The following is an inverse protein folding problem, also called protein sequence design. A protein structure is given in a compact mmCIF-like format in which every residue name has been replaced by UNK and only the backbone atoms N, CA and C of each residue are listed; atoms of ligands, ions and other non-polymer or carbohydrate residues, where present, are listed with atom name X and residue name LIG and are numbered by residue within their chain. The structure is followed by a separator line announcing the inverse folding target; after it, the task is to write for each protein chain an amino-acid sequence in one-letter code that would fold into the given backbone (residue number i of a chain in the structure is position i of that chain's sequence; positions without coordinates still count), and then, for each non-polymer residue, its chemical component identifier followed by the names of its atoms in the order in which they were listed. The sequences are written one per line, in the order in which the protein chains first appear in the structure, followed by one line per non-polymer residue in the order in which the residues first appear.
data_IF_891440475200
#
_entry.id   IF_891440475200
#
_cell.length_a   1.000
_cell.length_b   1.000
_cell.length_c   1.000
_cell.angle_alpha   90.00
_cell.angle_beta   90.00
_cell.angle_gamma   90.00
#
_symmetry.space_group_name_H-M   'P 1'
#
loop_
_entity.id
_entity.type
_entity.pdbx_description
1 polymer ?
#
# COMPACT_ATOMS: atom_id res chain seq x y z
N UNK A 1 -20.79 7.40 -12.99
CA UNK A 1 -20.91 6.54 -14.17
C UNK A 1 -22.19 5.43 -14.57
N UNK A 2 -22.11 5.07 -15.45
CA UNK A 2 -22.86 3.84 -15.79
C UNK A 2 -22.55 2.26 -14.95
N UNK A 3 -23.29 1.92 -14.01
CA UNK A 3 -22.76 0.40 -13.09
C UNK A 3 -22.45 -0.18 -13.93
N UNK A 4 -23.28 -0.71 -15.46
CA UNK A 4 -23.42 -1.52 -16.01
C UNK A 4 -21.94 -1.44 -17.19
N UNK A 5 -21.63 -0.16 -17.46
CA UNK A 5 -19.89 0.07 -18.37
C UNK A 5 -19.18 -0.07 -17.40
N UNK A 6 -19.13 0.77 -16.22
CA UNK A 6 -17.77 0.26 -15.31
C UNK A 6 -17.70 -1.07 -15.25
N UNK A 7 -18.82 -2.02 -15.14
CA UNK A 7 -18.26 -3.61 -14.94
C UNK A 7 -17.57 -4.22 -16.45
N UNK A 8 -18.33 -3.36 -17.46
CA UNK A 8 -17.76 -3.91 -18.60
C UNK A 8 -16.04 -3.67 -19.08
N UNK A 9 -15.63 -2.41 -18.60
CA UNK A 9 -14.72 -2.08 -18.47
C UNK A 9 -13.33 -2.71 -17.75
N UNK A 10 -13.94 -3.06 -16.20
CA UNK A 10 -13.10 -3.71 -15.13
C UNK A 10 -13.18 -5.20 -15.85
N UNK A 11 -14.03 -5.68 -16.76
CA UNK A 11 -13.96 -7.22 -17.30
C UNK A 11 -12.90 -6.87 -18.49
N UNK A 12 -13.23 -5.86 -19.29
CA UNK A 12 -11.78 -5.59 -20.29
C UNK A 12 -10.35 -5.35 -19.82
N UNK A 13 -10.18 -4.50 -19.22
CA UNK A 13 -8.69 -4.32 -18.11
C UNK A 13 -8.39 -5.59 -17.48
N UNK A 14 -9.08 -6.53 -16.90
CA UNK A 14 -8.91 -7.93 -16.18
C UNK A 14 -8.75 -7.60 -14.83
N UNK A 15 -9.69 -6.60 -14.30
CA UNK A 15 -9.33 -6.12 -13.06
C UNK A 15 -10.40 -7.08 -12.14
N UNK A 16 -11.08 -8.17 -12.70
CA UNK A 16 -12.21 -8.74 -11.97
C UNK A 16 -11.34 -10.11 -11.10
N UNK A 17 -12.67 -10.46 -10.44
CA UNK A 17 -11.23 -11.72 -9.37
C UNK A 17 -12.88 -12.58 -10.07
N UNK A 18 -12.15 -14.11 -9.91
CA UNK A 18 -12.59 -15.23 -10.65
C UNK A 18 -14.19 -15.33 -10.25
N UNK A 19 -14.45 -15.28 -9.76
CA UNK A 19 -16.26 -15.41 -9.25
C UNK A 19 -16.73 -14.25 -9.58
N UNK A 20 -16.65 -12.53 -10.15
CA UNK A 20 -17.09 -11.97 -10.51
C UNK A 20 -16.71 -11.71 -12.29
N UNK A 21 -15.70 -12.39 -12.63
CA UNK A 21 -15.42 -12.67 -13.77
C UNK A 21 -16.84 -13.95 -14.42
N UNK A 22 -16.84 -15.00 -13.99
CA UNK A 22 -17.83 -15.73 -13.96
C UNK A 22 -19.45 -15.56 -14.22
N UNK A 23 -19.62 -14.78 -13.48
CA UNK A 23 -20.76 -13.82 -13.08
C UNK A 23 -20.70 -13.52 -14.63
N UNK A 24 -19.80 -12.21 -15.14
CA UNK A 24 -20.31 -11.32 -16.56
C UNK A 24 -20.19 -12.54 -17.57
N UNK A 25 -19.59 -13.47 -17.19
CA UNK A 25 -19.49 -14.90 -18.57
C UNK A 25 -20.64 -14.88 -18.96
N UNK A 26 -21.31 -15.45 -17.41
CA UNK A 26 -22.59 -16.13 -17.59
C UNK A 26 -23.60 -14.76 -17.87
N UNK A 27 -23.76 -13.71 -17.66
CA UNK A 27 -24.40 -12.56 -18.00
C UNK A 27 -24.46 -12.21 -19.41
N UNK A 28 -23.34 -12.45 -19.89
CA UNK A 28 -23.04 -12.46 -21.53
C UNK A 28 -23.57 -13.41 -22.54
N UNK A 29 -23.88 -14.73 -21.77
CA UNK A 29 -24.48 -15.54 -22.27
C UNK A 29 -26.37 -15.52 -22.11
N UNK A 30 -26.58 -14.67 -21.05
CA UNK A 30 -28.27 -14.72 -20.97
C UNK A 30 -28.42 -13.76 -21.40
N UNK A 31 -27.59 -12.47 -21.56
CA UNK A 31 -28.09 -10.93 -21.90
C UNK A 31 -27.50 -10.68 -23.01
N UNK A 32 -28.11 -10.25 -24.69
CA UNK A 32 -27.57 -10.06 -25.59
C UNK A 32 -26.65 -8.66 -25.17
N UNK A 33 -27.26 -7.67 -24.44
CA UNK A 33 -27.22 -6.31 -24.40
C UNK A 33 -25.58 -5.91 -23.21
N UNK A 34 -25.49 -6.90 -22.41
CA UNK A 34 -23.86 -7.16 -21.85
C UNK A 34 -23.26 -7.65 -22.70
N UNK A 35 -23.47 -8.04 -23.99
CA UNK A 35 -22.69 -8.16 -24.43
C UNK A 35 -22.05 -7.30 -25.44
N UNK A 36 -22.58 -6.38 -26.07
CA UNK A 36 -22.70 -4.97 -27.01
C UNK A 36 -21.78 -3.98 -25.51
N UNK A 37 -22.31 -4.08 -24.45
CA UNK A 37 -21.62 -3.26 -23.55
C UNK A 37 -20.18 -3.46 -23.54
N UNK A 38 -19.44 -5.18 -23.35
CA UNK A 38 -18.37 -5.21 -23.26
C UNK A 38 -17.94 -4.92 -24.48
N UNK A 39 -18.42 -5.02 -25.77
CA UNK A 39 -17.59 -4.83 -27.34
C UNK A 39 -17.74 -3.77 -26.99
N UNK A 40 -18.22 -2.68 -26.98
CA UNK A 40 -17.92 -0.87 -26.78
C UNK A 40 -17.40 -0.56 -25.64
N UNK A 41 -16.84 -1.07 -24.66
CA UNK A 41 -15.60 -0.90 -23.88
C UNK A 41 -14.62 -1.44 -24.52
N UNK A 42 -13.84 -2.57 -25.16
CA UNK A 42 -13.22 -2.72 -26.05
C UNK A 42 -12.72 -1.92 -26.90
N UNK A 43 -13.67 -1.97 -27.91
CA UNK A 43 -13.43 -0.91 -29.14
C UNK A 43 -13.11 0.23 -28.41
N UNK A 44 -13.50 0.98 -27.59
CA UNK A 44 -13.37 2.25 -26.59
C UNK A 44 -11.84 2.37 -26.46
N UNK A 45 -11.55 1.61 -25.39
CA UNK A 45 -10.32 1.03 -25.18
C UNK A 45 -9.39 1.14 -26.12
N UNK A 46 -9.25 0.47 -27.13
CA UNK A 46 -8.85 0.05 -28.20
C UNK A 46 -8.32 1.29 -29.03
N UNK A 47 -9.55 2.10 -28.95
CA UNK A 47 -9.15 3.33 -29.60
C UNK A 47 -8.20 4.38 -28.82
N UNK A 48 -8.85 4.29 -28.07
CA UNK A 48 -7.98 5.29 -26.99
C UNK A 48 -6.37 5.18 -26.92
N UNK A 49 -6.40 3.87 -27.13
CA UNK A 49 -4.59 3.11 -27.15
C UNK A 49 -4.41 3.81 -28.32
N UNK A 50 -4.99 3.34 -29.56
CA UNK A 50 -4.35 3.55 -30.81
C UNK A 50 -3.86 5.30 -30.69
N UNK A 51 -5.46 6.49 -30.10
CA UNK A 51 -4.71 7.04 -30.31
C UNK A 51 -3.85 7.72 -29.73
N UNK A 52 -3.47 7.34 -28.13
CA UNK A 52 -2.25 7.76 -26.74
C UNK A 52 -0.96 7.83 -27.85
N UNK A 53 -0.76 6.25 -28.84
CA UNK A 53 0.00 5.75 -29.52
C UNK A 53 0.35 6.59 -30.54
N UNK A 54 -0.40 7.04 -31.10
CA UNK A 54 -0.11 8.37 -31.99
C UNK A 54 0.21 9.49 -31.51
N UNK A 55 -0.28 9.79 -30.65
CA UNK A 55 -0.08 11.32 -30.14
C UNK A 55 1.51 11.06 -29.51
N UNK A 56 2.09 9.71 -28.65
CA UNK A 56 3.13 10.00 -28.14
C UNK A 56 4.43 9.68 -29.67
N UNK A 57 3.60 9.03 -30.61
CA UNK A 57 4.43 9.48 -31.72
C UNK A 57 4.61 10.88 -32.52
N UNK A 58 3.60 11.41 -32.72
CA UNK A 58 3.63 12.53 -32.90
C UNK A 58 4.84 13.76 -32.19
N UNK A 59 4.07 13.34 -30.94
CA UNK A 59 4.93 13.95 -29.80
C UNK A 59 6.88 13.84 -30.18
N UNK A 60 6.87 12.51 -30.26
CA UNK A 60 8.60 12.01 -30.73
C UNK A 60 8.84 12.56 -31.78
N UNK A 61 8.18 12.76 -32.99
CA UNK A 61 8.64 13.20 -34.64
C UNK A 61 9.18 15.02 -33.95
N UNK A 62 7.94 15.34 -33.41
CA UNK A 62 8.12 17.01 -32.85
C UNK A 62 9.45 17.04 -32.44
N UNK A 63 9.43 16.97 -31.40
CA UNK A 63 11.20 16.91 -30.35
C UNK A 63 12.07 16.29 -31.15
N UNK A 64 11.87 15.15 -32.09
CA UNK A 64 13.53 14.74 -33.71
C UNK A 64 13.39 16.33 -34.01
N UNK A 65 12.13 16.87 -34.15
CA UNK A 65 12.61 17.62 -36.23
C UNK A 65 12.58 19.16 -34.86
N UNK A 66 12.53 19.38 -34.01
CA UNK A 66 12.59 20.28 -32.54
C UNK A 66 14.71 19.98 -32.46
N UNK A 67 14.93 19.42 -32.17
CA UNK A 67 16.47 18.96 -32.01
C UNK A 67 17.36 18.77 -33.45
N UNK A 68 16.68 18.66 -34.32
CA UNK A 68 17.17 18.58 -35.76
C UNK A 68 17.53 19.75 -36.54
N UNK A 69 16.66 20.71 -36.11
CA UNK A 69 16.48 22.39 -36.11
C UNK A 69 17.58 23.08 -35.12
N UNK A 70 17.90 22.35 -34.06
CA UNK A 70 19.00 23.16 -33.29
C UNK A 70 20.27 22.49 -33.61
N UNK A 71 20.07 21.49 -34.60
CA UNK A 71 21.24 20.88 -34.76
C UNK A 71 22.48 21.34 -36.08
N UNK A 72 21.85 22.52 -36.31
CA UNK A 72 22.40 23.14 -38.37
C UNK A 72 23.42 24.22 -37.38
N UNK A 73 24.24 24.28 -36.20
CA UNK A 73 25.35 25.00 -35.94
C UNK A 73 25.96 24.34 -34.97
N UNK A 74 26.93 23.81 -35.67
CA UNK A 74 28.40 23.17 -34.81
C UNK A 74 28.69 21.90 -35.48
N UNK A 75 30.19 22.06 -36.13
CA UNK A 75 30.72 20.48 -36.16
C UNK A 75 31.75 20.33 -34.91
N UNK A 76 31.36 19.16 -34.95
CA UNK A 76 32.25 18.44 -33.92
C UNK A 76 31.66 16.70 -33.07
N UNK A 77 32.44 15.95 -34.15
CA UNK A 77 31.08 14.86 -34.72
C UNK A 77 31.73 13.48 -33.46
N UNK A 78 32.38 14.25 -33.15
CA UNK A 78 33.16 12.92 -31.80
C UNK A 78 32.43 12.96 -30.46
N UNK A 79 32.81 14.00 -29.86
CA UNK A 79 32.75 14.33 -28.18
C UNK A 79 30.78 14.19 -28.05
N UNK A 80 30.03 14.38 -28.67
CA UNK A 80 28.67 14.90 -28.52
C UNK A 80 28.18 13.42 -28.68
N UNK A 81 28.25 12.14 -29.51
CA UNK A 81 27.59 10.50 -29.38
C UNK A 81 27.92 9.75 -28.25
N UNK A 82 29.08 10.51 -27.55
CA UNK A 82 29.48 10.33 -26.09
C UNK A 82 28.88 10.74 -24.93
N UNK A 83 28.39 11.73 -24.88
CA UNK A 83 27.89 12.71 -24.01
C UNK A 83 26.37 12.30 -24.35
N UNK A 84 25.45 11.74 -25.03
CA UNK A 84 24.08 11.35 -25.06
C UNK A 84 24.41 9.93 -24.65
N UNK A 85 25.58 8.98 -25.20
CA UNK A 85 25.04 7.58 -24.15
C UNK A 85 25.57 8.30 -22.67
N UNK A 86 26.83 8.97 -22.35
CA UNK A 86 27.08 9.29 -20.64
C UNK A 86 25.88 9.55 -20.06
N UNK A 87 24.93 10.26 -20.50
CA UNK A 87 23.46 11.05 -20.00
C UNK A 87 22.59 9.75 -19.75
N UNK A 88 22.32 8.72 -20.96
CA UNK A 88 21.80 7.88 -20.65
C UNK A 88 22.23 6.97 -19.83
N UNK A 89 23.35 6.55 -19.26
CA UNK A 89 24.19 5.39 -18.46
C UNK A 89 23.96 6.76 -17.14
N UNK A 90 24.31 7.83 -16.80
CA UNK A 90 23.70 8.77 -15.79
C UNK A 90 22.43 8.53 -15.34
N UNK A 91 21.82 8.75 -16.16
CA UNK A 91 19.91 8.69 -16.00
C UNK A 91 19.40 7.21 -15.24
N UNK A 92 20.59 6.61 -16.10
CA UNK A 92 20.10 4.68 -15.82
C UNK A 92 20.75 4.51 -13.82
N UNK A 93 22.16 5.01 -13.97
CA UNK A 93 22.82 4.55 -12.83
C UNK A 93 21.86 5.63 -11.70
N UNK A 94 21.30 7.33 -11.68
CA UNK A 94 20.91 7.64 -10.83
C UNK A 94 19.41 6.94 -10.43
N UNK A 95 18.74 6.43 -11.56
CA UNK A 95 17.11 6.14 -11.28
C UNK A 95 17.27 4.46 -10.14
N UNK A 96 18.75 4.10 -10.62
CA UNK A 96 18.72 2.75 -10.12
C UNK A 96 19.33 2.62 -8.56
N UNK A 97 20.18 3.94 -8.20
CA UNK A 97 20.81 4.35 -7.16
C UNK A 97 19.60 4.59 -6.34
N UNK A 98 18.19 5.73 -7.07
CA UNK A 98 17.52 6.25 -6.13
C UNK A 98 16.11 5.00 -5.82
N UNK A 99 16.13 4.36 -6.62
CA UNK A 99 15.28 3.08 -6.01
C UNK A 99 15.83 2.00 -5.54
N UNK A 100 17.35 2.08 -5.00
CA UNK A 100 17.85 0.93 -4.12
C UNK A 100 17.85 1.69 -3.04
N UNK A 101 17.52 3.28 -2.29
CA UNK A 101 17.52 3.38 -1.03
C UNK A 101 16.65 3.06 -0.27
N UNK A 102 17.07 3.19 1.18
CA UNK A 102 16.03 2.77 2.01
C UNK A 102 15.32 4.11 2.48
N UNK A 103 14.20 4.30 1.95
CA UNK A 103 13.14 5.19 2.51
C UNK A 103 12.86 4.86 3.70
N UNK A 104 12.42 5.67 4.45
CA UNK A 104 11.70 5.58 6.04
C UNK A 104 10.34 4.79 5.55
N UNK A 105 9.31 5.07 4.77
CA UNK A 105 8.07 4.73 3.77
C UNK A 105 8.38 3.17 3.26
N UNK A 106 9.54 2.94 2.55
CA UNK A 106 9.47 1.65 2.09
C UNK A 106 10.04 0.60 2.90
N UNK A 107 10.75 1.08 4.33
CA UNK A 107 10.90 0.32 5.20
C UNK A 107 10.29 -0.32 5.79
N UNK A 108 8.77 1.01 6.36
CA UNK A 108 7.79 0.81 6.73
C UNK A 108 6.78 -0.35 6.31
N UNK A 109 7.21 -0.55 4.72
CA UNK A 109 5.88 -1.45 4.25
C UNK A 109 6.84 -2.64 4.17
N UNK A 110 8.02 -3.10 3.94
CA UNK A 110 8.64 -3.96 3.91
C UNK A 110 8.87 -4.91 5.21
N UNK A 111 8.97 -4.18 6.17
CA UNK A 111 8.49 -4.47 7.73
C UNK A 111 7.68 -4.58 8.51
N UNK A 112 6.32 -4.35 7.67
CA UNK A 112 5.13 -4.41 8.22
C UNK A 112 4.91 -5.77 8.34
N UNK A 113 3.91 -6.07 9.85
CA UNK A 113 3.27 -7.27 10.09
C UNK A 113 2.02 -7.10 10.28
N UNK A 114 1.32 -8.51 9.65
CA UNK A 114 0.05 -8.36 9.53
C UNK A 114 -0.38 -8.98 11.09
N UNK A 115 -1.41 -8.46 11.54
CA UNK A 115 -2.44 -9.28 12.91
C UNK A 115 -3.42 -10.27 12.23
N UNK A 116 -3.10 -11.73 12.83
CA UNK A 116 -4.28 -12.54 11.73
C UNK A 116 -5.65 -12.55 12.98
N UNK A 117 -5.97 -12.06 13.55
CA UNK A 117 -6.81 -11.52 14.81
C UNK A 117 -6.90 -12.37 15.98
N UNK A 118 -7.72 -12.37 16.75
CA UNK A 118 -7.80 -12.96 17.92
C UNK A 118 -8.26 -14.64 17.79
N UNK A 119 -8.02 -15.65 18.56
CA UNK A 119 -7.95 -17.08 18.41
C UNK A 119 -9.99 -16.82 18.91
N UNK A 120 -10.73 -17.80 18.64
CA UNK A 120 -11.97 -17.64 18.89
C UNK A 120 -12.00 -18.31 20.75
N UNK A 121 -12.07 -17.39 21.72
CA UNK A 121 -12.22 -17.91 23.36
C UNK A 121 -13.46 -18.44 23.38
N UNK A 122 -14.14 -19.51 23.83
CA UNK A 122 -15.13 -19.35 24.69
C UNK A 122 -15.77 -19.21 26.11
N UNK A 123 -15.85 -16.93 25.57
CA UNK A 123 -16.39 -16.96 27.04
C UNK A 123 -17.43 -15.91 26.52
N UNK A 124 -18.35 -15.51 27.50
CA UNK A 124 -19.46 -15.04 27.86
C UNK A 124 -19.75 -13.48 26.75
N UNK A 125 -18.69 -12.84 26.84
CA UNK A 125 -18.05 -11.64 26.11
C UNK A 125 -18.01 -11.64 24.24
N UNK A 126 -17.27 -13.15 24.29
CA UNK A 126 -17.04 -13.31 22.79
C UNK A 126 -18.03 -13.37 21.68
N UNK A 127 -19.36 -12.75 21.97
CA UNK A 127 -20.29 -12.18 20.92
C UNK A 127 -19.48 -10.94 20.40
N UNK A 128 -19.14 -10.23 21.15
CA UNK A 128 -18.71 -9.24 20.69
C UNK A 128 -17.45 -8.48 20.24
N UNK A 129 -16.88 -9.17 20.49
CA UNK A 129 -15.10 -9.83 20.51
C UNK A 129 -15.11 -10.55 18.88
N UNK A 130 -15.92 -11.71 18.49
CA UNK A 130 -16.41 -12.28 17.35
C UNK A 130 -17.14 -11.41 16.20
N UNK A 131 -17.78 -10.42 16.45
CA UNK A 131 -18.26 -9.93 15.86
C UNK A 131 -16.61 -8.82 15.07
N UNK A 132 -16.28 -7.96 16.22
CA UNK A 132 -15.16 -7.17 15.71
C UNK A 132 -13.97 -7.94 14.88
N UNK A 133 -13.53 -9.35 15.29
CA UNK A 133 -12.81 -10.12 15.01
C UNK A 133 -13.16 -10.69 13.31
N UNK A 134 -14.39 -10.57 13.19
CA UNK A 134 -15.09 -10.99 12.17
C UNK A 134 -14.78 -10.26 11.05
N UNK A 135 -14.97 -9.14 11.27
CA UNK A 135 -14.92 -7.29 10.74
C UNK A 135 -14.06 -7.33 10.19
N UNK A 136 -12.90 -7.22 11.22
CA UNK A 136 -11.29 -7.38 10.96
C UNK A 136 -10.64 -8.17 10.02
N UNK A 137 -11.18 -9.55 10.37
CA UNK A 137 -10.62 -10.46 9.56
C UNK A 137 -11.33 -10.27 7.89
N UNK A 138 -12.00 -9.95 7.45
CA UNK A 138 -12.79 -9.41 6.49
C UNK A 138 -12.09 -7.88 5.29
N UNK A 139 -11.90 -7.49 6.35
CA UNK A 139 -11.04 -6.11 6.24
C UNK A 139 -12.21 -5.06 6.06
N UNK A 140 -13.00 -4.87 6.96
CA UNK A 140 -13.84 -3.60 7.28
C UNK A 140 -13.95 -3.34 8.41
N UNK A 141 -12.35 -2.78 8.17
CA UNK A 141 -11.93 -1.43 9.39
C UNK A 141 -13.27 -0.76 10.43
N UNK A 142 -13.89 -0.55 9.00
CA UNK A 142 -15.36 0.61 9.79
C UNK A 142 -15.94 -0.06 10.38
N UNK A 143 -16.03 -1.19 10.13
CA UNK A 143 -17.45 -1.40 10.86
C UNK A 143 -16.63 -2.46 12.13
N UNK A 144 -15.18 -2.91 12.09
CA UNK A 144 -14.35 -3.23 12.87
C UNK A 144 -14.14 -1.89 13.98
N UNK A 145 -13.47 -0.86 13.92
CA UNK A 145 -13.74 0.20 14.41
C UNK A 145 -14.72 0.96 15.40
N UNK A 146 -15.78 0.79 14.82
CA UNK A 146 -17.28 0.96 15.27
C UNK A 146 -17.31 0.45 16.25
N UNK A 147 -17.46 -0.78 16.01
CA UNK A 147 -17.57 -2.58 17.29
C UNK A 147 -16.96 -1.86 18.05
N UNK A 148 -15.12 -1.63 18.24
CA UNK A 148 -14.34 -1.76 19.07
C UNK A 148 -14.76 -0.55 20.15
N UNK A 149 -15.07 0.77 19.31
CA UNK A 149 -15.35 1.66 20.25
C UNK A 149 -16.60 1.10 21.36
N UNK A 150 -17.91 0.89 20.42
CA UNK A 150 -18.85 0.97 21.41
C UNK A 150 -18.38 -0.80 22.17
N UNK A 151 -17.96 -1.20 22.07
CA UNK A 151 -17.34 -2.31 23.14
C UNK A 151 -16.47 -1.77 24.23
N UNK A 152 -15.53 -0.91 23.79
CA UNK A 152 -14.73 0.15 25.24
C UNK A 152 -15.12 0.72 26.22
N UNK A 153 -16.55 1.02 25.44
CA UNK A 153 -17.78 2.07 26.65
C UNK A 153 -18.22 1.25 27.97
N UNK A 154 -18.32 -0.35 27.48
CA UNK A 154 -18.63 -0.92 28.44
C UNK A 154 -17.63 -1.44 29.27
N UNK A 155 -16.71 -1.85 28.77
CA UNK A 155 -15.21 -2.37 29.02
C UNK A 155 -13.83 -1.36 29.05
N UNK A 156 -13.77 0.04 29.86
CA UNK A 156 -12.95 0.89 29.54
C UNK A 156 -11.24 0.31 30.26
N UNK A 157 -10.37 0.53 29.15
CA UNK A 157 -9.23 -0.32 29.92
C UNK A 157 -9.08 -1.40 29.48
N UNK A 158 -9.74 -2.21 28.75
CA UNK A 158 -9.29 -3.16 27.78
C UNK A 158 -7.89 -3.21 26.85
N UNK A 159 -6.91 -3.81 27.31
CA UNK A 159 -5.93 -3.84 26.43
C UNK A 159 -5.90 -4.11 25.35
N UNK A 160 -6.40 -5.00 24.89
CA UNK A 160 -7.13 -5.83 23.94
C UNK A 160 -7.69 -5.05 22.80
N UNK A 161 -8.39 -4.53 23.21
CA UNK A 161 -9.77 -3.83 22.78
C UNK A 161 -8.61 -2.49 22.29
N UNK A 162 -8.09 -1.88 23.20
CA UNK A 162 -7.31 -0.95 22.74
C UNK A 162 -5.88 -0.80 21.64
N UNK A 163 -5.53 -2.08 21.53
CA UNK A 163 -4.77 -2.73 21.11
C UNK A 163 -4.86 -2.63 19.44
N UNK A 164 -6.14 -3.44 18.99
CA UNK A 164 -7.05 -4.30 18.29
C UNK A 164 -7.56 -2.38 17.44
N UNK A 165 -7.97 -1.39 18.60
CA UNK A 165 -7.74 -0.42 17.60
C UNK A 165 -7.29 0.38 16.59
N UNK A 166 -5.45 0.12 17.74
CA UNK A 166 -4.61 0.77 16.93
C UNK A 166 -4.28 0.34 15.64
N UNK A 167 -4.30 -1.21 15.87
CA UNK A 167 -4.14 -2.02 14.48
C UNK A 167 -5.40 -1.67 13.67
N UNK A 168 -6.72 -0.71 13.51
CA UNK A 168 -7.64 -0.93 12.67
C UNK A 168 -7.13 0.54 12.32
N UNK A 169 -6.81 1.71 12.65
CA UNK A 169 -6.33 2.91 12.68
C UNK A 169 -5.20 2.77 11.91
N UNK A 170 -4.21 2.42 11.75
CA UNK A 170 -3.26 2.05 11.29
C UNK A 170 -3.33 1.34 9.99
N UNK A 171 -3.77 0.39 9.53
CA UNK A 171 -5.06 -0.32 8.66
C UNK A 171 -5.64 0.80 7.78
N UNK A 172 -6.09 1.77 8.26
CA UNK A 172 -7.17 3.03 7.95
C UNK A 172 -6.05 4.20 7.20
N UNK A 173 -4.75 3.79 7.35
CA UNK A 173 -3.60 5.03 7.20
C UNK A 173 -3.70 6.02 8.02
N UNK A 174 -4.40 5.83 9.28
CA UNK A 174 -4.73 6.77 10.60
C UNK A 174 -3.25 6.79 11.71
N UNK A 175 -2.33 7.16 11.36
CA UNK A 175 -1.58 6.49 11.80
C UNK A 175 -0.60 7.16 13.32
N UNK A 176 -1.52 8.44 13.07
CA UNK A 176 -1.99 9.30 14.29
C UNK A 176 -2.66 8.79 15.73
N UNK A 177 -3.97 8.07 15.37
CA UNK A 177 -4.88 7.81 16.38
C UNK A 177 -4.59 6.55 16.50
N UNK A 178 -3.71 5.84 15.76
CA UNK A 178 -2.90 4.04 15.82
C UNK A 178 -1.51 4.59 16.95
N UNK A 179 -1.15 5.20 16.90
CA UNK A 179 0.07 5.70 17.82
C UNK A 179 -0.77 5.72 19.19
N UNK A 180 -1.52 6.99 19.46
CA UNK A 180 -2.34 7.26 20.77
C UNK A 180 -2.67 6.09 21.61
N UNK A 181 -3.54 4.88 20.13
CA UNK A 181 -3.79 3.97 20.94
C UNK A 181 -2.73 2.98 21.56
N UNK A 182 -1.82 2.82 20.95
CA UNK A 182 -0.39 2.12 21.10
C UNK A 182 -0.17 2.39 22.48
N UNK A 183 -0.09 3.58 22.90
CA UNK A 183 0.83 4.64 23.85
C UNK A 183 -0.11 4.20 24.79
N UNK A 184 -1.42 4.06 25.24
CA UNK A 184 -2.21 3.56 26.21
C UNK A 184 -2.07 2.15 26.89
N UNK A 185 -1.53 1.78 26.15
CA UNK A 185 -1.19 0.08 26.75
C UNK A 185 -0.32 -0.03 27.45
N UNK A 186 -1.00 -0.63 28.88
CA UNK A 186 -0.27 -0.67 30.02
C UNK A 186 1.09 -1.46 30.02
N UNK A 187 2.09 -0.65 30.93
CA UNK A 187 3.38 -2.12 30.80
C UNK A 187 3.73 -3.19 31.10
N UNK A 188 2.41 -3.67 31.72
CA UNK A 188 2.06 -5.05 31.61
C UNK A 188 1.51 -5.80 31.06
N UNK A 189 1.05 -5.17 30.02
CA UNK A 189 -0.03 -5.36 28.70
C UNK A 189 0.76 -6.44 28.06
N UNK A 190 0.05 -8.09 27.29
CA UNK A 190 0.95 -8.57 26.35
C UNK A 190 1.33 -7.64 24.90
N UNK A 191 0.26 -7.18 24.94
CA UNK A 191 0.66 -6.44 23.99
C UNK A 191 1.62 -5.56 23.50
N UNK A 192 1.88 -4.80 24.60
CA UNK A 192 2.70 -3.66 24.76
C UNK A 192 4.09 -3.91 23.68
N UNK A 193 4.87 -5.23 23.47
CA UNK A 193 5.87 -4.99 22.06
C UNK A 193 5.37 -4.98 21.24
N UNK A 194 4.09 -5.47 20.61
CA UNK A 194 3.53 -5.54 19.47
C UNK A 194 3.00 -4.27 19.00
N UNK A 195 2.64 -3.27 20.21
CA UNK A 195 2.46 -2.01 20.12
C UNK A 195 2.93 -1.14 19.46
N UNK A 196 4.00 -1.19 20.49
CA UNK A 196 5.56 -0.51 20.07
C UNK A 196 6.32 -0.89 18.41
N UNK A 197 5.99 -1.64 18.19
CA UNK A 197 6.54 -2.17 16.72
C UNK A 197 5.85 -1.93 15.81
N UNK A 198 4.06 -2.08 16.18
CA UNK A 198 2.99 -1.13 14.85
C UNK A 198 3.25 0.09 15.45
N UNK A 199 3.18 0.89 16.04
CA UNK A 199 3.43 2.47 16.64
C UNK A 199 5.04 3.26 15.96
N UNK A 200 5.89 2.20 15.76
CA UNK A 200 6.87 2.16 15.08
C UNK A 200 7.35 2.49 13.04
N UNK A 201 6.13 1.21 13.14
CA UNK A 201 6.07 1.29 12.06
C UNK A 201 5.19 2.31 10.88
N UNK A 202 4.38 2.80 11.81
CA UNK A 202 3.25 4.27 11.92
C UNK A 202 4.38 5.55 11.59
N UNK A 203 5.16 5.39 12.40
CA UNK A 203 6.36 6.66 12.58
C UNK A 203 7.22 6.59 11.48
N UNK A 204 7.63 5.44 11.12
CA UNK A 204 8.41 5.06 9.67
C UNK A 204 7.76 5.84 8.36
N UNK A 205 6.58 5.65 8.39
CA UNK A 205 5.58 6.06 7.21
C UNK A 205 5.19 7.37 7.42
N UNK A 206 5.27 8.20 8.29
CA UNK A 206 5.44 9.45 8.61
C UNK A 206 6.57 10.32 8.62
N UNK A 207 7.18 9.57 7.83
CA UNK A 207 9.07 10.19 8.36
C UNK A 207 9.06 10.32 9.40
N UNK A 208 8.94 9.91 10.47
CA UNK A 208 9.83 10.35 12.14
C UNK A 208 10.73 9.25 12.04
N UNK A 209 11.61 8.83 11.87
CA UNK A 209 12.58 8.24 11.80
C UNK A 209 13.33 8.27 13.23
N UNK A 210 13.07 9.50 13.82
CA UNK A 210 13.74 9.14 15.45
C UNK A 210 12.74 8.93 16.35
N UNK A 211 11.82 9.24 16.11
CA UNK A 211 10.63 8.51 17.09
C UNK A 211 10.73 6.98 16.50
N UNK A 212 10.87 6.54 15.63
CA UNK A 212 10.68 5.06 15.32
C UNK A 212 11.99 4.52 15.78
N UNK A 213 13.11 4.54 15.37
CA UNK A 213 13.91 4.15 16.22
C UNK A 213 14.52 3.76 17.75
N UNK A 214 13.60 4.97 18.18
CA UNK A 214 13.49 4.96 19.70
C UNK A 214 12.25 3.16 19.97
N UNK A 215 11.30 3.27 19.52
CA UNK A 215 10.69 2.37 19.83
C UNK A 215 10.71 1.30 18.98
N UNK A 216 11.89 1.05 18.07
CA UNK A 216 12.51 0.14 17.35
C UNK A 216 13.72 -0.53 18.61
N UNK A 217 14.16 0.57 19.41
CA UNK A 217 15.40 -0.30 20.26
C UNK A 217 14.83 -0.75 21.68
N UNK A 218 13.78 -0.47 21.51
CA UNK A 218 12.68 -0.84 22.98
C UNK A 218 12.31 -2.42 22.22
N UNK A 219 11.75 -2.57 21.59
CA UNK A 219 11.27 -3.78 20.55
C UNK A 219 12.90 -4.73 20.76
N UNK A 220 13.56 -4.28 20.04
CA UNK A 220 14.93 -4.80 19.67
C UNK A 220 15.97 -5.63 20.99
N UNK A 221 15.18 -4.57 22.13
CA UNK A 221 15.66 -5.53 23.39
C UNK A 221 14.77 -6.16 24.46
N UNK A 222 13.76 -6.15 23.72
CA UNK A 222 12.47 -7.59 24.35
C UNK A 222 12.84 -8.53 24.27
N UNK A 223 12.24 -9.59 25.02
CA UNK A 223 12.21 -10.89 25.13
C UNK A 223 11.58 -11.74 23.93
N UNK A 224 10.87 -10.70 22.99
CA UNK A 224 9.94 -11.15 22.04
C UNK A 224 10.59 -11.79 21.05
N UNK A 225 10.57 -13.30 20.70
CA UNK A 225 11.54 -14.01 19.86
C UNK A 225 11.08 -13.94 18.38
N UNK A 226 10.27 -13.08 17.96
CA UNK A 226 9.37 -12.59 16.70
C UNK A 226 10.12 -11.68 16.24
N UNK A 227 9.48 -10.85 16.93
CA UNK A 227 9.79 -9.13 16.54
C UNK A 227 11.23 -8.87 17.41
N UNK A 228 11.64 -9.18 17.87
CA UNK A 228 13.38 -8.78 18.88
C UNK A 228 14.19 -8.34 17.14
N UNK A 229 14.17 -9.63 16.58
CA UNK A 229 15.05 -9.56 15.39
C UNK A 229 15.10 -9.33 14.32
N UNK A 230 13.39 -8.77 14.46
CA UNK A 230 12.61 -7.99 12.86
C UNK A 230 13.44 -6.50 13.56
N UNK A 231 12.95 -5.77 14.53
CA UNK A 231 13.38 -4.61 15.18
C UNK A 231 15.00 -4.31 15.03
N UNK A 232 16.27 -5.12 15.48
CA UNK A 232 17.10 -5.02 15.05
C UNK A 232 17.52 -5.32 13.58
N UNK A 233 17.03 -5.81 12.69
CA UNK A 233 17.22 -5.85 11.15
C UNK A 233 16.58 -4.15 10.89
N UNK A 234 15.41 -3.88 11.39
CA UNK A 234 14.98 -2.58 10.71
C UNK A 234 15.97 -1.84 11.17
N UNK A 235 16.49 -1.86 12.30
CA UNK A 235 17.39 -0.58 12.88
C UNK A 235 19.06 -0.57 12.21
N UNK A 236 19.19 -1.88 11.96
CA UNK A 236 20.61 -1.75 10.86
C UNK A 236 20.16 -0.68 9.61
N UNK A 237 19.28 -0.99 9.06
CA UNK A 237 18.88 -0.39 7.86
C UNK A 237 17.95 0.88 7.67
N UNK A 238 18.08 1.25 8.43
CA UNK A 238 17.27 2.59 8.59
C UNK A 238 18.83 3.29 8.94
N UNK A 239 19.94 3.04 9.88
CA UNK A 239 21.11 3.48 10.07
C UNK A 239 22.21 3.62 8.76
N UNK A 240 21.60 3.03 7.76
CA UNK A 240 22.49 2.96 6.44
C UNK A 240 22.41 4.47 5.78
N UNK A 241 23.43 5.08 5.68
CA UNK A 241 23.80 6.20 4.91
C UNK A 241 23.21 6.39 3.40
#
# INVERSE_FOLDING_TARGET
MDPRLERAIRYVEGEMDTAEREAIEAAMRADPHVREDVESARRTIAGLRYLGEERLRSELREEEQRSARKEKGGAGNGLFRWAAAAMLLIASGSAWWYFTRDTPERLADEFAITEPGLPVLMSVDARATDAIMNAYKQGDDATAKELLITTMEMSPGNDTLTYFLGIVDAHMGRCDLAQESFAELGATSTFLTRGRYHAAICALRNGDAGRAESLLSAVASSSDAQLAPKARDLLARLKRP
#
